data_IF_157229649827
#
_entry.id   IF_157229649827
#
_cell.length_a   1.000
_cell.length_b   1.000
_cell.length_c   1.000
_cell.angle_alpha   90.00
_cell.angle_beta   90.00
_cell.angle_gamma   90.00
#
_symmetry.space_group_name_H-M   'P 1'
#
loop_
_entity.id
_entity.type
_entity.pdbx_description
1 polymer ?
#
# COMPACT_ATOMS: atom_id res chain seq x y z
N UNK A 1 19.90 2.17 -10.94
CA UNK A 1 19.61 3.44 -10.13
C UNK A 1 17.88 3.57 -10.85
N UNK A 2 17.26 3.65 -10.30
CA UNK A 2 15.49 3.92 -10.03
C UNK A 2 15.38 5.61 -10.58
N UNK A 3 15.67 6.35 -11.58
CA UNK A 3 15.27 7.65 -11.83
C UNK A 3 14.17 7.93 -11.01
N UNK A 4 13.83 8.83 -10.44
CA UNK A 4 12.42 9.20 -9.98
C UNK A 4 11.59 9.66 -10.97
N UNK A 5 10.20 9.59 -11.23
CA UNK A 5 9.52 9.97 -12.37
C UNK A 5 8.70 11.02 -11.71
N UNK A 6 8.15 12.19 -12.00
CA UNK A 6 7.51 12.63 -11.84
C UNK A 6 5.86 12.19 -11.81
N UNK A 7 5.46 11.49 -12.77
CA UNK A 7 4.07 10.86 -13.05
C UNK A 7 3.80 10.23 -11.90
N UNK A 8 2.46 10.59 -11.31
CA UNK A 8 1.79 9.61 -10.69
C UNK A 8 1.93 8.07 -10.33
N UNK A 9 1.69 7.40 -9.36
CA UNK A 9 1.50 6.42 -9.48
C UNK A 9 0.59 5.32 -10.39
N UNK A 10 -0.19 6.19 -10.24
CA UNK A 10 -1.27 6.03 -11.54
C UNK A 10 -1.10 5.47 -12.87
N UNK A 11 -0.63 7.02 -13.57
CA UNK A 11 0.10 6.72 -14.24
C UNK A 11 1.65 5.92 -14.68
N UNK A 12 2.25 5.38 -13.73
CA UNK A 12 3.68 4.72 -13.88
C UNK A 12 2.82 2.85 -13.75
N UNK A 13 1.79 2.76 -13.01
CA UNK A 13 1.22 1.51 -13.12
C UNK A 13 0.51 1.25 -14.65
N UNK A 14 -0.30 2.06 -15.03
CA UNK A 14 -0.66 2.21 -16.53
C UNK A 14 0.04 1.98 -17.31
N UNK A 15 1.57 2.68 -18.04
CA UNK A 15 2.82 2.37 -18.85
C UNK A 15 3.08 1.18 -18.27
N UNK A 16 3.26 0.61 -17.45
CA UNK A 16 3.36 -1.18 -17.38
C UNK A 16 2.68 -1.95 -17.29
N UNK A 17 1.36 -2.00 -17.80
CA UNK A 17 0.44 -2.47 -17.92
C UNK A 17 -0.59 -3.15 -19.27
N UNK A 18 0.17 -4.29 -19.78
CA UNK A 18 -0.48 -4.16 -21.20
C UNK A 18 -1.84 -4.54 -21.41
N UNK A 19 -3.17 -4.58 -21.77
CA UNK A 19 -4.16 -5.62 -22.31
C UNK A 19 -3.97 -6.46 -22.33
N UNK A 20 -4.87 -7.27 -21.21
CA UNK A 20 -4.38 -8.87 -21.58
C UNK A 20 -3.30 -9.06 -20.99
N UNK A 21 -2.03 -8.74 -20.78
CA UNK A 21 -0.93 -9.03 -20.13
C UNK A 21 -0.96 -9.34 -18.27
N UNK A 22 0.23 -10.19 -18.29
CA UNK A 22 0.64 -10.72 -16.99
C UNK A 22 0.74 -9.50 -16.05
N UNK A 23 1.23 -8.59 -15.93
CA UNK A 23 0.83 -7.37 -15.05
C UNK A 23 -0.56 -7.08 -14.77
N UNK A 24 -1.24 -7.14 -15.88
CA UNK A 24 -2.99 -6.57 -15.73
C UNK A 24 -3.00 -7.99 -14.78
N UNK A 25 -3.12 -9.01 -14.99
CA UNK A 25 -3.77 -10.09 -14.37
C UNK A 25 -3.23 -10.41 -13.10
N UNK A 26 -2.08 -9.50 -12.78
CA UNK A 26 -1.48 -9.70 -11.62
C UNK A 26 -2.41 -8.89 -10.47
N UNK A 27 -2.57 -7.67 -11.15
CA UNK A 27 -3.48 -6.67 -11.10
C UNK A 27 -4.53 -6.88 -10.46
N UNK A 28 -5.39 -7.71 -11.53
CA UNK A 28 -6.75 -8.11 -11.15
C UNK A 28 -6.70 -8.74 -10.26
N UNK A 29 -6.15 -10.00 -9.94
CA UNK A 29 -5.84 -10.90 -8.87
C UNK A 29 -6.13 -9.92 -6.99
N UNK A 30 -4.87 -8.89 -7.39
CA UNK A 30 -4.80 -8.14 -6.41
C UNK A 30 -6.59 -7.66 -5.62
N UNK A 31 -7.01 -6.80 -6.83
CA UNK A 31 -8.37 -6.08 -6.71
C UNK A 31 -9.04 -7.24 -5.67
N UNK A 32 -9.05 -8.46 -6.22
CA UNK A 32 -10.34 -9.55 -5.93
C UNK A 32 -9.87 -10.02 -4.48
N UNK A 33 -8.82 -10.08 -4.27
CA UNK A 33 -8.59 -10.24 -3.03
C UNK A 33 -8.50 -9.36 -2.03
N UNK A 34 -9.14 -7.62 -2.62
CA UNK A 34 -9.11 -6.55 -1.64
C UNK A 34 -7.85 -5.88 -1.30
N UNK A 35 -7.09 -5.95 -1.62
CA UNK A 35 -5.48 -5.67 -1.34
C UNK A 35 -5.69 -4.03 -0.99
N UNK A 36 -6.42 -3.43 -1.39
CA UNK A 36 -6.48 -2.12 -0.66
C UNK A 36 -6.67 -1.71 0.12
N UNK A 37 -8.04 -2.29 0.35
CA UNK A 37 -8.70 -2.32 2.30
C UNK A 37 -7.55 -3.12 2.92
N UNK A 38 -7.15 -4.65 2.63
CA UNK A 38 -6.08 -4.99 3.76
C UNK A 38 -4.82 -4.04 4.21
N UNK A 39 -4.38 -3.17 3.01
CA UNK A 39 -3.55 -2.80 3.52
C UNK A 39 -4.02 -1.04 4.53
N UNK A 40 -4.76 -0.61 4.13
CA UNK A 40 -5.02 0.43 4.55
C UNK A 40 -5.79 0.07 6.30
N UNK A 41 -6.56 -1.14 6.35
CA UNK A 41 -6.64 -1.98 7.80
C UNK A 41 -5.27 -1.68 8.29
N UNK A 42 -4.02 -2.64 7.48
CA UNK A 42 -3.37 -2.75 8.28
C UNK A 42 -2.10 -1.65 8.67
N UNK A 43 -2.06 -0.83 7.57
CA UNK A 43 -1.68 0.56 8.48
C UNK A 43 -2.29 1.19 9.50
N UNK A 44 -3.43 0.98 9.64
CA UNK A 44 -4.57 1.50 10.72
C UNK A 44 -4.18 1.20 12.09
N UNK A 45 -4.25 -0.31 12.16
CA UNK A 45 -4.12 -1.37 13.61
C UNK A 45 -2.49 -1.12 13.60
N UNK A 46 -1.42 -0.99 12.88
CA UNK A 46 -0.29 -0.19 13.24
C UNK A 46 0.03 1.04 13.73
N UNK A 47 -0.79 2.09 13.43
CA UNK A 47 -0.98 3.20 13.97
C UNK A 47 -1.79 3.26 15.11
N UNK A 48 -2.29 2.07 15.53
CA UNK A 48 -3.36 2.43 16.44
C UNK A 48 -1.97 1.86 17.70
N UNK A 49 -1.10 0.81 17.43
CA UNK A 49 -0.32 -0.08 18.79
C UNK A 49 0.59 0.54 18.64
N UNK A 50 1.10 1.84 17.84
CA UNK A 50 2.09 2.99 17.79
C UNK A 50 1.68 3.65 18.92
N UNK A 51 0.71 4.26 18.46
CA UNK A 51 -0.09 4.86 19.91
C UNK A 51 -0.35 4.54 20.96
N UNK A 52 -0.86 3.54 21.11
CA UNK A 52 -0.88 2.53 22.43
C UNK A 52 0.75 2.56 23.06
N UNK A 53 1.77 2.14 22.34
CA UNK A 53 2.90 2.68 22.97
C UNK A 53 3.19 3.18 23.41
N UNK A 54 3.12 4.88 22.69
CA UNK A 54 2.86 6.19 22.92
C UNK A 54 2.78 6.36 24.47
N UNK A 55 1.27 5.99 24.65
CA UNK A 55 0.55 6.25 25.84
C UNK A 55 1.17 5.24 27.22
N UNK A 56 1.43 3.99 26.95
CA UNK A 56 1.92 3.09 27.75
C UNK A 56 3.66 3.91 28.38
N UNK A 57 4.31 4.87 27.42
CA UNK A 57 5.93 4.85 27.67
C UNK A 57 5.46 6.07 28.40
N UNK A 58 4.55 7.34 27.85
CA UNK A 58 4.38 8.43 29.12
C UNK A 58 3.77 8.17 30.29
N UNK A 59 2.92 6.67 30.21
CA UNK A 59 2.38 6.31 32.01
C UNK A 59 3.20 6.14 32.81
N UNK A 60 4.59 5.56 31.89
CA UNK A 60 5.94 4.88 32.92
C UNK A 60 7.09 5.57 33.23
N UNK A 61 6.91 7.27 32.71
CA UNK A 61 7.86 8.04 32.93
C UNK A 61 7.68 9.36 33.73
#
# INVERSE_FOLDING_TARGET
MSKQSTDSVRELRAKVTSKNGTTQAAIESFQEQNFETIISRAMRTAFERAREIGFELSDNA
#
